data_IF_755724323167
#
_entry.id   IF_755724323167
#
_cell.length_a   1.000
_cell.length_b   1.000
_cell.length_c   1.000
_cell.angle_alpha   90.00
_cell.angle_beta   90.00
_cell.angle_gamma   90.00
#
_symmetry.space_group_name_H-M   'P 1'
#
loop_
_entity.id
_entity.type
_entity.pdbx_description
1 polymer ?
#
# COMPACT_ATOMS: atom_id res chain seq x y z
N UNK A 1 -4.57 -12.05 -23.55
CA UNK A 1 -4.30 -11.86 -22.20
C UNK A 1 -4.78 -10.48 -21.90
N UNK A 2 -5.59 -10.15 -21.05
CA UNK A 2 -6.11 -8.66 -20.91
C UNK A 2 -5.03 -8.32 -19.69
N UNK A 3 -3.81 -7.65 -19.45
CA UNK A 3 -3.69 -6.87 -18.71
C UNK A 3 -4.12 -6.40 -17.63
N UNK A 4 -5.29 -6.93 -16.68
CA UNK A 4 -5.97 -6.79 -15.76
C UNK A 4 -5.51 -5.68 -14.42
N UNK A 5 -4.25 -5.29 -14.54
CA UNK A 5 -3.84 -4.31 -14.02
C UNK A 5 -2.46 -3.72 -14.18
N UNK A 6 -2.19 -2.96 -13.56
CA UNK A 6 -0.80 -1.92 -13.71
C UNK A 6 -0.07 -1.81 -12.98
N UNK A 7 -0.48 -2.46 -11.72
CA UNK A 7 0.75 -2.68 -10.42
C UNK A 7 1.70 -4.08 -10.37
N UNK A 8 2.06 -4.74 -11.94
CA UNK A 8 3.02 -5.79 -12.15
C UNK A 8 4.08 -4.96 -12.09
N UNK A 9 5.12 -4.77 -11.03
CA UNK A 9 6.33 -4.59 -11.16
C UNK A 9 7.53 -5.74 -11.41
N UNK A 10 7.68 -5.53 -12.40
CA UNK A 10 8.94 -6.68 -12.88
C UNK A 10 10.29 -6.30 -13.12
N UNK A 11 11.14 -7.18 -13.22
CA UNK A 11 12.25 -7.08 -14.48
C UNK A 11 13.40 -6.34 -13.59
N UNK A 12 14.11 -5.47 -14.26
CA UNK A 12 15.12 -3.80 -13.90
C UNK A 12 14.27 -2.81 -12.69
N UNK A 13 12.83 -2.81 -13.05
CA UNK A 13 12.51 -1.66 -12.09
C UNK A 13 12.17 -2.35 -11.14
N UNK A 14 11.94 -3.54 -10.73
CA UNK A 14 11.84 -4.20 -9.44
C UNK A 14 13.29 -4.50 -8.60
N UNK A 15 14.25 -4.53 -9.48
CA UNK A 15 14.86 -4.87 -8.98
C UNK A 15 15.94 -3.25 -8.43
N UNK A 16 15.54 -2.17 -9.31
CA UNK A 16 15.85 -1.02 -8.46
C UNK A 16 15.19 0.15 -8.26
N UNK A 17 13.89 -0.41 -7.82
CA UNK A 17 12.55 0.07 -7.26
C UNK A 17 12.85 1.38 -6.09
N UNK A 18 13.58 0.76 -4.92
CA UNK A 18 13.61 1.58 -3.64
C UNK A 18 14.42 2.49 -4.14
N UNK A 19 16.06 2.40 -5.19
CA UNK A 19 16.55 3.55 -5.91
C UNK A 19 15.68 4.39 -6.59
N UNK A 20 14.97 4.14 -7.04
CA UNK A 20 13.70 5.24 -7.78
C UNK A 20 12.80 5.72 -7.33
N UNK A 21 12.41 4.75 -6.27
CA UNK A 21 11.65 5.87 -4.68
C UNK A 21 12.21 7.28 -4.14
N UNK A 22 14.33 6.88 -3.85
CA UNK A 22 15.10 7.48 -2.92
C UNK A 22 15.10 8.68 -3.92
N UNK A 23 15.41 8.50 -5.06
CA UNK A 23 15.51 9.56 -5.98
C UNK A 23 14.43 10.58 -6.55
N UNK A 24 13.01 10.17 -6.34
CA UNK A 24 12.35 10.80 -6.66
C UNK A 24 11.18 11.80 -5.64
N UNK A 25 11.77 11.31 -4.44
CA UNK A 25 11.92 12.20 -3.39
C UNK A 25 13.08 12.63 -2.26
N UNK A 26 13.87 12.45 -3.08
CA UNK A 26 15.41 13.21 -2.72
C UNK A 26 16.01 12.61 -1.86
N UNK A 27 15.89 11.33 -1.44
CA UNK A 27 16.17 10.61 -0.37
C UNK A 27 15.32 10.62 1.02
N UNK A 28 14.51 11.24 1.00
CA UNK A 28 13.16 11.59 1.33
C UNK A 28 12.32 10.30 1.89
N UNK A 29 12.35 9.80 1.33
CA UNK A 29 11.49 8.18 0.94
C UNK A 29 11.11 7.58 2.41
N UNK A 30 12.32 6.97 3.02
CA UNK A 30 12.52 6.81 4.22
C UNK A 30 11.70 7.48 5.60
N UNK A 31 12.27 8.83 5.33
CA UNK A 31 11.76 9.63 6.66
C UNK A 31 9.97 9.89 6.50
N UNK A 32 9.75 9.91 5.27
CA UNK A 32 7.78 9.78 4.61
C UNK A 32 7.52 8.83 5.06
N UNK A 33 7.71 7.45 4.62
CA UNK A 33 7.47 6.25 5.15
C UNK A 33 7.39 6.19 6.85
N UNK A 34 8.71 6.17 7.35
CA UNK A 34 8.57 6.66 9.19
C UNK A 34 7.38 7.14 9.53
N UNK A 35 7.18 8.28 9.20
CA UNK A 35 6.07 9.07 9.35
C UNK A 35 4.93 8.48 8.98
N UNK A 36 4.09 8.18 8.48
CA UNK A 36 2.87 7.18 8.24
C UNK A 36 3.27 6.01 8.86
N UNK A 37 3.99 5.64 8.94
CA UNK A 37 3.47 4.16 9.41
C UNK A 37 3.56 4.60 11.18
N UNK A 38 4.28 5.36 11.93
CA UNK A 38 3.87 6.29 13.41
C UNK A 38 2.27 6.64 13.28
N UNK A 39 1.65 7.17 12.14
CA UNK A 39 0.26 7.47 12.54
C UNK A 39 -0.61 6.33 11.87
N UNK A 40 -0.35 4.93 12.03
CA UNK A 40 -0.99 4.04 11.93
C UNK A 40 -1.23 3.51 13.65
N UNK A 41 -0.70 3.86 14.50
CA UNK A 41 -0.83 3.35 15.83
C UNK A 41 -0.15 2.10 16.60
N UNK A 42 0.84 1.76 15.27
CA UNK A 42 1.07 0.17 15.30
C UNK A 42 1.55 -0.23 17.09
N UNK A 43 0.82 -1.63 17.68
CA UNK A 43 0.98 -2.40 18.71
C UNK A 43 2.20 -3.49 19.01
N UNK A 44 2.62 -2.95 19.84
CA UNK A 44 4.18 -4.87 19.98
C UNK A 44 3.13 -5.87 19.15
N UNK A 45 1.81 -6.41 19.90
CA UNK A 45 1.62 -7.21 19.64
C UNK A 45 1.04 -7.74 18.23
N UNK A 46 0.26 -6.27 17.41
CA UNK A 46 -0.46 -6.37 16.43
C UNK A 46 0.31 -7.36 14.99
N UNK A 47 -0.95 -7.83 14.54
CA UNK A 47 -1.01 -9.13 13.61
C UNK A 47 -1.44 -7.98 12.14
N UNK A 48 -0.34 -7.62 11.09
CA UNK A 48 -0.40 -6.44 10.53
C UNK A 48 -0.62 -7.68 8.89
N UNK A 49 -1.38 -7.00 7.93
CA UNK A 49 -1.48 -7.53 6.73
C UNK A 49 -0.63 -6.30 5.85
N UNK A 50 -0.22 -6.63 4.81
CA UNK A 50 0.84 -5.26 4.07
C UNK A 50 0.23 -6.27 2.43
N UNK A 51 -0.81 -5.36 1.56
CA UNK A 51 -0.96 -5.47 0.42
C UNK A 51 -0.10 -4.57 -0.76
N UNK A 52 0.54 -5.15 -0.96
CA UNK A 52 1.61 -5.04 -2.46
C UNK A 52 2.69 -4.39 -1.69
N UNK A 53 3.03 -5.99 -0.47
CA UNK A 53 4.40 -5.48 0.27
C UNK A 53 5.55 -5.08 -0.58
N UNK A 54 5.65 -5.15 -1.57
CA UNK A 54 6.89 -5.00 -2.34
C UNK A 54 8.21 -5.45 -2.13
N UNK A 55 9.45 -4.62 -2.10
CA UNK A 55 10.86 -5.45 -1.28
C UNK A 55 10.84 -5.11 0.43
N UNK A 56 9.55 -5.16 0.90
CA UNK A 56 9.54 -5.39 2.22
C UNK A 56 9.81 -4.17 3.11
N UNK A 57 10.17 -3.06 2.74
CA UNK A 57 10.67 -1.87 3.30
C UNK A 57 9.80 -1.02 4.02
N UNK A 58 8.53 -0.95 3.48
CA UNK A 58 7.84 -0.78 4.71
C UNK A 58 7.29 -1.45 5.97
N UNK A 59 7.70 -3.01 5.62
CA UNK A 59 7.50 -3.82 6.77
C UNK A 59 8.58 -3.55 8.00
N UNK A 60 9.71 -3.64 7.22
CA UNK A 60 11.10 -3.34 8.05
C UNK A 60 10.67 -2.04 9.09
N UNK A 61 10.17 -1.30 8.82
CA UNK A 61 9.55 -0.18 9.41
C UNK A 61 8.76 -0.66 10.88
N UNK A 62 7.71 -0.91 10.47
CA UNK A 62 6.56 -1.62 11.24
C UNK A 62 7.50 -2.46 12.33
N UNK A 63 8.51 -3.27 11.96
CA UNK A 63 8.93 -4.07 12.80
C UNK A 63 10.39 -3.49 13.80
N UNK A 64 10.02 -2.24 13.66
CA UNK A 64 11.06 -1.35 14.68
C UNK A 64 9.65 -0.94 16.01
N UNK A 65 8.90 -1.11 15.71
CA UNK A 65 7.51 -1.07 16.79
C UNK A 65 6.90 -2.36 17.06
N UNK A 66 6.40 -3.57 16.51
CA UNK A 66 6.53 -4.91 16.94
C UNK A 66 7.75 -5.13 17.66
N UNK A 67 7.04 -6.27 18.57
CA UNK A 67 7.93 -7.44 19.34
C UNK A 67 7.67 -8.85 18.67
N UNK A 68 8.41 -9.87 19.30
CA UNK A 68 8.06 -11.24 19.02
C UNK A 68 6.85 -11.63 18.52
N UNK A 69 5.77 -11.36 19.75
CA UNK A 69 4.48 -11.60 19.56
C UNK A 69 3.51 -10.98 18.47
N UNK A 70 3.93 -9.97 17.54
CA UNK A 70 3.29 -9.78 16.44
C UNK A 70 3.87 -10.20 15.41
N UNK A 71 3.05 -10.45 14.32
CA UNK A 71 3.26 -10.78 12.80
C UNK A 71 2.97 -9.87 11.95
N UNK A 72 3.96 -10.24 10.91
CA UNK A 72 3.35 -9.09 9.46
C UNK A 72 3.28 -10.53 8.23
N UNK A 73 1.97 -10.48 7.44
CA UNK A 73 2.16 -10.77 6.43
C UNK A 73 1.92 -10.42 4.89
N UNK A 74 2.98 -10.10 4.14
CA UNK A 74 2.93 -9.15 3.14
C UNK A 74 3.06 -9.84 1.82
N UNK A 75 1.48 -9.74 0.82
CA UNK A 75 1.58 -10.21 0.21
C UNK A 75 1.51 -9.28 -1.63
N UNK A 76 2.19 -9.96 -2.35
CA UNK A 76 2.95 -9.36 -3.46
C UNK A 76 2.88 -10.41 -4.64
N UNK A 77 2.88 -10.27 -6.06
CA UNK A 77 2.41 -10.62 -7.10
C UNK A 77 4.23 -10.60 -7.42
N UNK A 78 4.88 -9.61 -7.39
CA UNK A 78 5.88 -10.03 -7.89
C UNK A 78 6.95 -10.85 -7.12
N UNK A 79 7.53 -12.02 -7.45
CA UNK A 79 8.31 -13.28 -7.22
C UNK A 79 10.13 -12.35 -6.87
N UNK A 80 10.25 -11.15 -7.68
CA UNK A 80 11.67 -10.64 -7.74
C UNK A 80 11.62 -9.73 -6.44
N UNK A 81 10.29 -9.02 -6.13
CA UNK A 81 9.96 -8.17 -4.92
C UNK A 81 10.48 -8.82 -3.91
N UNK A 82 9.44 -9.78 -3.79
CA UNK A 82 9.08 -10.55 -2.88
C UNK A 82 10.76 -11.76 -2.59
N UNK A 83 11.32 -12.12 -2.89
CA UNK A 83 12.68 -12.28 -3.23
C UNK A 83 13.37 -11.55 -2.31
N UNK A 84 13.54 -9.60 -2.47
CA UNK A 84 14.18 -8.79 -1.84
C UNK A 84 13.84 -8.91 -0.49
N UNK A 85 12.50 -8.91 -0.40
CA UNK A 85 11.77 -8.65 0.85
C UNK A 85 12.28 -9.72 2.27
N UNK A 86 12.14 -10.84 0.98
CA UNK A 86 13.07 -12.16 1.94
C UNK A 86 14.20 -11.79 2.32
N UNK A 87 14.79 -11.77 1.86
CA UNK A 87 16.23 -11.21 2.40
C UNK A 87 16.57 -10.41 3.11
N UNK A 88 15.80 -9.23 3.19
CA UNK A 88 15.31 -7.98 3.96
C UNK A 88 15.16 -8.33 5.47
N UNK A 89 14.21 -8.77 5.36
CA UNK A 89 13.55 -9.29 6.50
C UNK A 89 13.75 -10.89 7.22
N UNK A 90 14.82 -11.12 6.80
CA UNK A 90 15.31 -12.99 6.82
C UNK A 90 15.84 -13.14 8.79
N UNK A 91 15.93 -11.84 8.76
CA UNK A 91 16.61 -12.21 11.10
C UNK A 91 14.90 -12.02 11.66
N UNK A 92 13.73 -11.54 10.75
CA UNK A 92 12.57 -11.74 11.66
C UNK A 92 11.58 -12.76 10.97
N UNK A 93 11.71 -13.72 11.94
CA UNK A 93 10.75 -15.08 12.05
C UNK A 93 9.30 -14.86 12.34
N UNK A 94 8.78 -13.48 12.49
CA UNK A 94 7.63 -13.93 12.62
C UNK A 94 6.63 -12.45 11.18
N UNK A 95 7.65 -12.57 10.11
CA UNK A 95 7.30 -12.08 8.87
C UNK A 95 7.09 -13.10 8.08
N UNK A 96 5.52 -13.19 7.61
CA UNK A 96 5.89 -14.32 6.23
C UNK A 96 5.38 -13.32 4.64
N UNK A 97 5.82 -14.20 3.89
CA UNK A 97 5.44 -13.13 2.40
C UNK A 97 5.06 -14.13 1.34
N UNK A 98 3.71 -13.97 1.25
CA UNK A 98 2.92 -14.46 0.22
C UNK A 98 3.10 -14.24 -1.45
N UNK A 99 3.54 -14.79 -2.47
CA UNK A 99 3.23 -14.52 -3.98
C UNK A 99 1.53 -14.60 -4.43
N UNK A 100 1.04 -13.98 -4.12
CA UNK A 100 -0.24 -13.67 -4.71
C UNK A 100 -0.88 -12.58 -5.10
N UNK A 101 -1.87 -12.64 -6.09
CA UNK A 101 -2.85 -11.39 -6.25
C UNK A 101 -3.59 -10.83 -5.21
N UNK A 102 -3.71 -9.67 -4.78
CA UNK A 102 -4.36 -8.78 -3.62
C UNK A 102 -5.87 -9.21 -4.19
N UNK A 103 -6.63 -8.62 -5.23
CA UNK A 103 -7.48 -9.01 -5.82
C UNK A 103 -7.86 -9.78 -5.98
N UNK A 104 -7.57 -11.07 -5.86
CA UNK A 104 -8.18 -12.70 -5.83
C UNK A 104 -8.14 -12.91 -4.27
N UNK A 105 -9.23 -14.19 -3.94
CA UNK A 105 -9.25 -14.49 -2.34
C UNK A 105 -8.54 -14.64 -1.78
N UNK A 106 -8.19 -13.99 -0.77
CA UNK A 106 -6.72 -14.19 0.61
C UNK A 106 -7.83 -14.91 1.40
N UNK A 107 -7.00 -16.35 1.48
CA UNK A 107 -8.23 -17.29 2.49
C UNK A 107 -7.57 -16.05 4.61
N UNK A 108 -7.54 -15.10 4.55
CA UNK A 108 -7.83 -15.01 5.98
C UNK A 108 -8.99 -14.70 5.94
N UNK A 109 -9.80 -14.87 7.38
CA UNK A 109 -10.91 -13.96 8.06
C UNK A 109 -10.63 -13.92 9.44
N UNK A 110 -10.94 -12.17 9.76
CA UNK A 110 -10.58 -11.80 11.12
C UNK A 110 -9.24 -12.08 11.71
N UNK A 111 -8.21 -12.25 11.00
CA UNK A 111 -7.17 -12.40 11.47
C UNK A 111 -6.02 -11.12 12.19
N UNK A 112 -6.33 -10.16 11.21
CA UNK A 112 -5.92 -9.08 11.36
C UNK A 112 -6.20 -7.97 12.15
N UNK A 113 -4.88 -7.52 12.94
CA UNK A 113 -5.40 -5.66 13.96
C UNK A 113 -5.32 -4.69 12.90
N UNK A 114 -4.49 -4.72 11.57
CA UNK A 114 -4.25 -3.79 10.99
C UNK A 114 -4.02 -4.42 9.28
N UNK A 115 -4.56 -3.55 8.17
CA UNK A 115 -4.10 -3.90 6.53
C UNK A 115 -3.50 -2.47 6.25
N UNK A 116 -2.86 -2.82 5.52
CA UNK A 116 -2.06 -1.53 4.87
C UNK A 116 -1.47 -1.67 3.56
N UNK A 117 -1.99 -1.18 2.41
CA UNK A 117 -1.65 -0.83 1.18
C UNK A 117 -1.16 0.24 0.70
N UNK A 118 0.35 0.52 0.29
CA UNK A 118 0.61 2.15 -0.27
C UNK A 118 0.78 1.82 -1.31
N UNK A 119 0.84 2.41 -2.44
CA UNK A 119 1.13 3.38 -3.72
C UNK A 119 0.46 2.16 -4.50
N UNK A 120 -0.45 1.41 -4.38
CA UNK A 120 -0.68 0.11 -4.96
C UNK A 120 -2.66 0.39 -5.45
N UNK A 121 -3.01 0.71 -4.78
CA UNK A 121 -4.55 0.87 -5.16
C UNK A 121 -5.17 1.60 -6.03
N UNK A 122 -4.20 2.33 -6.50
CA UNK A 122 -4.57 3.44 -7.58
C UNK A 122 -4.12 2.90 -9.10
N UNK A 123 -3.65 1.42 -9.13
CA UNK A 123 -2.96 0.91 -10.24
C UNK A 123 -4.46 -0.19 -10.74
N UNK A 124 -5.04 -0.40 -9.78
CA UNK A 124 -6.13 -1.28 -10.36
C UNK A 124 -7.40 -0.93 -11.04
N UNK A 125 -7.57 -1.27 -11.94
CA UNK A 125 -9.31 -0.56 -12.47
C UNK A 125 -10.85 -1.02 -10.90
N UNK A 126 -11.52 -0.60 -11.53
CA UNK A 126 -12.83 -0.16 -9.98
C UNK A 126 -13.03 -1.49 -9.45
N UNK A 127 -13.41 -2.54 -10.16
CA UNK A 127 -13.68 -3.92 -9.77
C UNK A 127 -12.61 -4.56 -9.26
N UNK A 128 -11.61 -4.38 -9.36
CA UNK A 128 -10.41 -5.02 -9.01
C UNK A 128 -10.06 -3.95 -7.32
N UNK A 129 -10.20 -2.77 -7.58
CA UNK A 129 -10.26 -1.84 -6.09
C UNK A 129 -11.12 -2.36 -5.22
N UNK A 130 -12.24 -2.75 -5.25
CA UNK A 130 -13.31 -3.25 -4.66
C UNK A 130 -13.21 -4.81 -3.88
N UNK A 131 -12.79 -5.44 -4.98
CA UNK A 131 -12.06 -6.92 -4.10
C UNK A 131 -11.20 -7.06 -3.74
N UNK A 132 -10.21 -5.85 -3.84
CA UNK A 132 -8.81 -5.68 -2.78
C UNK A 132 -9.98 -5.28 -1.66
N UNK A 133 -10.84 -4.23 -1.60
CA UNK A 133 -11.20 -3.45 -0.67
C UNK A 133 -12.14 -4.64 0.36
N UNK A 134 -12.52 -5.58 -0.24
CA UNK A 134 -13.41 -6.31 0.45
C UNK A 134 -12.58 -7.77 1.27
N UNK A 135 -11.42 -8.18 0.54
CA UNK A 135 -10.71 -8.79 0.70
C UNK A 135 -10.08 -8.37 1.61
N UNK A 136 -9.86 -6.98 2.09
CA UNK A 136 -9.05 -6.69 3.16
C UNK A 136 -9.99 -6.05 4.37
N UNK A 137 -11.19 -6.08 3.62
CA UNK A 137 -12.67 -6.23 5.03
C UNK A 137 -12.80 -7.45 5.83
N UNK A 138 -12.74 -8.34 5.08
CA UNK A 138 -12.54 -10.10 5.51
C UNK A 138 -11.67 -10.50 6.06
N UNK A 139 -10.24 -10.01 6.09
CA UNK A 139 -9.47 -10.50 7.02
C UNK A 139 -8.65 -10.16 7.80
N UNK A 140 -9.73 -8.54 8.32
CA UNK A 140 -9.93 -7.72 9.37
C UNK A 140 -10.30 -8.53 10.56
N UNK A 141 -10.19 -8.52 11.67
CA UNK A 141 -11.10 -8.67 12.80
C UNK A 141 -11.62 -7.16 13.52
N UNK A 142 -13.25 -7.50 14.03
CA UNK A 142 -13.73 -6.64 14.12
C UNK A 142 -13.06 -5.17 15.03
N UNK A 143 -13.18 -4.38 14.76
CA UNK A 143 -12.13 -3.18 14.94
C UNK A 143 -11.38 -2.64 14.24
N UNK A 144 -10.66 -3.61 13.17
CA UNK A 144 -9.31 -3.75 12.46
C UNK A 144 -9.63 -2.47 12.10
N UNK A 145 -8.27 -2.13 11.54
CA UNK A 145 -8.16 -0.37 11.02
C UNK A 145 -7.40 -0.83 9.11
N UNK A 146 -7.69 -0.39 8.25
CA UNK A 146 -7.42 -0.52 7.21
C UNK A 146 -6.71 0.95 7.13
N UNK A 147 -5.25 0.88 6.54
CA UNK A 147 -4.73 2.24 6.05
C UNK A 147 -4.40 2.12 4.62
N UNK A 148 -4.54 3.19 4.19
CA UNK A 148 -4.29 3.43 2.57
C UNK A 148 -3.77 4.45 2.43
N UNK A 149 -2.26 4.32 1.91
CA UNK A 149 -1.26 5.21 1.89
C UNK A 149 -0.78 5.36 0.01
N UNK A 150 -1.67 6.42 -0.05
CA UNK A 150 -1.52 6.88 -1.76
C UNK A 150 -2.06 8.16 -2.07
N UNK A 151 -2.49 8.08 -3.66
CA UNK A 151 -2.74 9.55 -4.16
C UNK A 151 -4.08 10.22 -2.92
N UNK A 152 -3.92 11.58 -2.92
CA UNK A 152 -5.40 12.20 -2.70
C UNK A 152 -5.83 12.81 -3.81
N UNK A 153 -7.05 13.13 -3.10
CA UNK A 153 -8.27 13.80 -4.15
C UNK A 153 -7.87 15.41 -4.46
N UNK A 154 -7.18 15.26 -5.50
CA UNK A 154 -6.83 16.90 -6.24
C UNK A 154 -7.36 16.55 -7.65
N UNK A 155 -7.65 17.95 -8.27
CA UNK A 155 -7.74 18.30 -9.71
C UNK A 155 -6.62 18.70 -10.34
N UNK A 156 -6.45 17.57 -11.24
CA UNK A 156 -4.96 17.59 -11.90
C UNK A 156 -4.77 18.94 -12.87
N UNK A 157 -5.78 18.79 -13.29
CA UNK A 157 -5.97 19.98 -14.45
C UNK A 157 -5.55 21.10 -14.19
N UNK A 158 -5.90 21.46 -12.65
CA UNK A 158 -5.86 22.73 -11.84
C UNK A 158 -4.24 23.11 -11.33
N UNK A 159 -3.33 21.96 -11.20
CA UNK A 159 -1.90 21.67 -10.96
C UNK A 159 -1.46 22.42 -11.93
N UNK A 160 0.27 22.92 -11.42
CA UNK A 160 1.42 23.47 -11.93
C UNK A 160 2.01 22.40 -12.90
N UNK A 161 2.17 23.06 -14.63
CA UNK A 161 2.46 22.16 -15.74
C UNK A 161 3.72 21.12 -15.09
N UNK A 162 5.04 21.22 -14.64
CA UNK A 162 5.83 20.53 -13.97
C UNK A 162 4.93 19.24 -13.77
N UNK A 163 4.03 19.19 -13.25
CA UNK A 163 3.70 18.42 -11.89
C UNK A 163 2.49 17.19 -12.66
N UNK A 164 1.96 18.49 -13.55
CA UNK A 164 0.83 17.70 -14.26
C UNK A 164 1.50 16.84 -15.20
N UNK A 165 2.36 17.05 -15.80
CA UNK A 165 3.66 16.85 -16.90
C UNK A 165 3.72 15.64 -16.32
N UNK A 166 4.82 15.71 -15.33
CA UNK A 166 5.46 14.34 -14.35
C UNK A 166 4.07 12.99 -14.18
N UNK A 167 2.77 13.72 -13.68
CA UNK A 167 2.06 12.77 -13.43
C UNK A 167 1.21 12.18 -14.99
N UNK A 168 0.98 12.59 -15.65
CA UNK A 168 0.72 12.48 -17.26
C UNK A 168 1.52 10.82 -17.44
N UNK A 169 3.10 11.61 -17.27
CA UNK A 169 4.27 10.46 -18.81
C UNK A 169 4.75 9.56 -17.24
N UNK A 170 4.44 9.43 -16.04
CA UNK A 170 5.21 8.30 -15.05
C UNK A 170 4.75 7.66 -14.73
N UNK A 171 2.67 8.35 -14.28
CA UNK A 171 2.19 7.39 -13.24
C UNK A 171 1.38 6.96 -14.52
N UNK A 172 0.36 5.51 -14.59
CA UNK A 172 -0.85 5.29 -15.11
C UNK A 172 -2.11 5.77 -15.25
N UNK A 173 -2.79 5.67 -16.14
CA UNK A 173 -4.43 6.23 -16.42
C UNK A 173 -4.87 6.27 -15.48
N UNK A 174 -4.77 4.74 -15.00
CA UNK A 174 -5.96 4.47 -13.49
C UNK A 174 -5.73 5.36 -12.58
N UNK A 175 -3.88 5.88 -12.34
CA UNK A 175 -3.71 6.99 -11.45
C UNK A 175 -4.38 8.34 -11.50
N UNK A 176 -4.70 8.73 -12.57
CA UNK A 176 -5.34 9.76 -12.97
C UNK A 176 -7.09 9.81 -12.79
N UNK A 177 -7.28 8.56 -12.59
CA UNK A 177 -9.18 8.17 -12.40
C UNK A 177 -8.81 8.27 -11.13
N UNK A 178 -8.57 7.48 -10.25
CA UNK A 178 -8.22 7.65 -8.71
C UNK A 178 -7.97 9.11 -8.06
N UNK A 179 -7.50 10.20 -8.64
CA UNK A 179 -7.74 11.54 -7.91
C UNK A 179 -8.58 11.87 -8.14
N UNK A 180 -10.04 11.30 -8.64
CA UNK A 180 -11.64 11.74 -8.12
C UNK A 180 -12.54 10.72 -7.72
N UNK A 181 -11.52 9.33 -7.16
CA UNK A 181 -13.04 8.46 -6.67
C UNK A 181 -13.19 8.87 -5.35
N UNK A 182 -14.18 8.78 -4.96
CA UNK A 182 -14.89 8.86 -3.47
C UNK A 182 -15.09 7.61 -2.97
N UNK A 183 -13.28 7.58 -2.56
CA UNK A 183 -12.51 6.45 -1.52
C UNK A 183 -13.12 6.30 -0.62
N UNK A 184 -14.05 7.30 0.06
CA UNK A 184 -14.42 7.18 1.57
C UNK A 184 -15.82 6.38 1.04
N UNK A 185 -16.80 6.88 0.07
CA UNK A 185 -17.68 6.98 -0.13
C UNK A 185 -17.93 4.84 -0.52
N UNK A 186 -16.48 4.13 -1.35
CA UNK A 186 -15.95 3.19 -1.55
C UNK A 186 -15.95 2.02 -0.10
N UNK A 187 -15.16 2.40 0.13
CA UNK A 187 -14.73 2.11 1.53
C UNK A 187 -16.30 1.63 2.75
N UNK A 188 -16.78 2.35 2.63
CA UNK A 188 -18.27 2.73 3.62
C UNK A 188 -18.97 1.80 2.71
N UNK A 189 -19.10 1.50 1.34
CA UNK A 189 -19.98 0.44 1.11
C UNK A 189 -19.48 -0.83 1.11
N UNK A 190 -18.42 -0.86 1.64
CA UNK A 190 -17.47 -2.35 1.66
C UNK A 190 -17.86 -2.25 3.58
N UNK A 191 -18.13 -1.37 4.10
CA UNK A 191 -18.38 -1.86 5.47
C UNK A 191 -17.40 -1.21 6.83
N UNK A 192 -16.58 -0.25 6.36
CA UNK A 192 -15.31 0.30 6.52
C UNK A 192 -16.64 2.01 7.52
N UNK A 193 -16.46 2.24 8.61
CA UNK A 193 -17.13 3.03 9.30
C UNK A 193 -16.85 3.85 9.71
N UNK A 194 -15.37 4.49 10.21
CA UNK A 194 -14.55 5.33 10.73
C UNK A 194 -13.67 5.88 9.59
N UNK A 195 -13.57 7.43 9.65
CA UNK A 195 -12.33 8.21 8.49
C UNK A 195 -11.53 9.12 9.34
N UNK A 196 -10.29 8.66 9.11
CA UNK A 196 -9.18 9.72 9.58
C UNK A 196 -8.35 9.77 8.79
N UNK A 197 -7.60 11.06 7.71
CA UNK A 197 -7.36 11.32 7.01
C UNK A 197 -5.97 11.67 6.94
N UNK A 198 -4.67 11.72 6.93
CA UNK A 198 -3.57 12.59 7.10
C UNK A 198 -2.55 13.14 5.97
N UNK A 199 -2.97 14.73 5.57
CA UNK A 199 -2.02 14.80 4.67
C UNK A 199 -0.47 14.58 4.48
N UNK A 200 0.00 14.28 3.39
CA UNK A 200 1.44 14.71 3.36
C UNK A 200 1.54 15.25 1.71
N UNK A 201 2.90 15.30 1.71
CA UNK A 201 4.04 15.93 0.69
C UNK A 201 2.87 17.07 -0.08
N UNK A 202 2.73 18.08 1.17
CA UNK A 202 1.75 18.93 1.08
C UNK A 202 0.05 19.42 0.31
N UNK A 203 -0.57 17.66 0.38
CA UNK A 203 -1.91 17.45 0.36
C UNK A 203 -1.97 16.38 -1.00
N UNK A 204 -0.90 16.24 -1.36
CA UNK A 204 -0.88 15.45 -2.76
C UNK A 204 -0.94 13.87 -2.55
N UNK A 205 -0.25 13.12 -1.21
CA UNK A 205 -0.28 12.24 -0.45
C UNK A 205 -1.27 11.90 0.43
N UNK A 206 -2.29 11.08 1.22
CA UNK A 206 -2.65 10.89 2.37
C UNK A 206 -2.54 9.40 2.86
N UNK A 207 -2.74 9.20 3.91
CA UNK A 207 -2.94 8.32 4.57
C UNK A 207 -3.99 8.39 5.01
N UNK A 208 -4.73 7.63 4.60
CA UNK A 208 -6.64 7.47 5.23
C UNK A 208 -6.40 5.71 6.11
#
# INVERSE_FOLDING_TARGET
MSQRSHVEVGGWVARHYDLMMDLLLLGRYQSFIEKAIRRMQIRHGDAILDLGSGTGRNICVMLRVLDRTGRVVGVDISQEMLQQARQRCHAYPQVTFLNRRIEEPLSFHEEFDKAFISFTLHGFEDEDKERVIANTYQALKPGGIFWILDYNEFDLDRQWFPLRWAFRHFECELASEFLSLDLKGLLAHHGFGSFVTHPFLRGYVRLL
#
